data_IF_831314586714
#
_entry.id   IF_831314586714
#
_cell.length_a   1.000
_cell.length_b   1.000
_cell.length_c   1.000
_cell.angle_alpha   90.00
_cell.angle_beta   90.00
_cell.angle_gamma   90.00
#
_symmetry.space_group_name_H-M   'P 1'
#
loop_
_entity.id
_entity.type
_entity.pdbx_description
1 polymer ?
#
# COMPACT_ATOMS: atom_id res chain seq x y z
N UNK A 1 -9.88 5.53 -2.33
CA UNK A 1 -8.59 5.43 -2.09
C UNK A 1 -7.54 5.04 -2.90
N UNK A 2 -8.35 4.17 -3.75
CA UNK A 2 -7.63 3.38 -5.23
C UNK A 2 -7.57 4.36 -6.43
N UNK A 3 -8.65 5.20 -6.84
CA UNK A 3 -8.80 5.87 -7.61
C UNK A 3 -7.35 7.15 -7.43
N UNK A 4 -7.58 7.42 -5.99
CA UNK A 4 -6.30 8.37 -5.65
C UNK A 4 -4.75 8.16 -5.72
N UNK A 5 -4.37 6.60 -5.83
CA UNK A 5 -3.29 5.86 -5.75
C UNK A 5 -3.14 5.96 -7.32
N UNK A 6 -4.49 5.47 -7.96
CA UNK A 6 -4.30 4.78 -9.24
C UNK A 6 -3.77 6.24 -10.17
N UNK A 7 -4.22 7.61 -9.41
CA UNK A 7 -3.79 8.92 -10.56
C UNK A 7 -2.33 9.35 -9.99
N UNK A 8 -1.49 8.22 -9.61
CA UNK A 8 -0.19 8.63 -8.57
C UNK A 8 0.87 7.92 -9.42
N UNK A 9 0.04 6.99 -10.38
CA UNK A 9 1.27 5.84 -11.05
C UNK A 9 2.32 6.52 -12.05
N UNK A 10 3.18 5.53 -11.69
CA UNK A 10 4.04 6.23 -12.88
C UNK A 10 5.03 7.58 -11.78
N UNK A 11 4.68 8.12 -11.10
CA UNK A 11 5.27 8.98 -9.93
C UNK A 11 6.56 8.17 -9.35
N UNK A 12 7.49 8.80 -9.31
CA UNK A 12 9.05 8.45 -8.95
C UNK A 12 8.90 7.74 -7.44
N UNK A 13 9.68 6.99 -6.97
CA UNK A 13 9.71 6.41 -5.74
C UNK A 13 10.50 7.46 -5.13
N UNK A 14 10.01 8.00 -3.81
CA UNK A 14 11.42 8.78 -2.92
C UNK A 14 11.18 8.53 -1.67
N UNK A 15 12.40 8.53 -1.13
CA UNK A 15 12.17 8.41 0.78
C UNK A 15 11.33 9.36 0.74
N UNK A 16 11.03 8.97 2.08
CA UNK A 16 10.53 9.95 3.01
C UNK A 16 9.25 10.73 2.43
N UNK A 17 9.58 10.60 0.69
CA UNK A 17 7.78 11.05 -0.21
C UNK A 17 6.37 10.83 0.13
N UNK A 18 5.76 11.91 0.79
CA UNK A 18 4.20 11.19 0.73
C UNK A 18 3.45 12.38 0.15
N UNK A 19 3.78 13.05 -1.48
CA UNK A 19 3.09 13.77 -2.40
C UNK A 19 3.78 13.89 -3.46
N UNK A 20 2.68 14.44 -4.77
CA UNK A 20 2.56 14.00 -6.00
C UNK A 20 4.21 14.91 -6.25
N UNK A 21 5.47 14.30 -6.98
CA UNK A 21 6.85 14.21 -6.79
C UNK A 21 7.36 13.07 -6.75
N UNK A 22 7.27 12.37 -5.55
CA UNK A 22 7.87 11.16 -5.17
C UNK A 22 7.19 10.60 -4.16
N UNK A 23 6.81 9.12 -3.81
CA UNK A 23 6.41 8.74 -2.44
C UNK A 23 6.88 7.49 -2.21
N UNK A 24 6.98 7.42 -0.51
CA UNK A 24 7.54 6.10 -0.22
C UNK A 24 6.59 5.31 0.37
N UNK A 25 6.82 3.71 0.74
CA UNK A 25 5.40 2.95 0.20
C UNK A 25 4.20 3.63 1.11
N UNK A 26 4.49 3.98 2.50
CA UNK A 26 3.59 4.10 3.20
C UNK A 26 3.23 5.72 3.13
N UNK A 27 4.03 6.38 2.32
CA UNK A 27 3.96 8.09 2.40
C UNK A 27 3.07 7.69 0.80
N UNK A 28 2.66 7.15 0.17
CA UNK A 28 1.50 6.64 -1.21
C UNK A 28 0.03 6.61 -0.29
N UNK A 29 0.24 5.62 1.07
CA UNK A 29 -0.86 4.86 1.93
C UNK A 29 -1.32 6.17 2.41
N UNK A 30 -0.50 7.31 3.09
CA UNK A 30 -0.63 8.50 3.49
C UNK A 30 -1.85 9.89 2.61
N UNK A 31 -0.88 9.64 1.78
CA UNK A 31 -2.00 10.42 0.34
C UNK A 31 -2.89 10.18 -0.09
N UNK A 32 -3.35 8.84 -0.43
CA UNK A 32 -4.51 8.02 -0.93
C UNK A 32 -5.68 8.25 0.18
N UNK A 33 -5.16 8.03 1.56
CA UNK A 33 -6.29 7.31 2.28
C UNK A 33 -6.93 9.16 2.84
N UNK A 34 -5.65 10.10 2.67
CA UNK A 34 -6.09 11.68 3.19
C UNK A 34 -7.41 12.50 1.72
N UNK A 35 -7.15 11.70 0.34
CA UNK A 35 -7.22 11.95 -0.37
C UNK A 35 -9.44 11.05 -0.44
N UNK A 36 -9.28 10.56 0.68
CA UNK A 36 -10.91 9.54 0.64
C UNK A 36 -11.14 9.98 2.43
N UNK A 37 -10.40 11.13 2.99
CA UNK A 37 -10.98 11.70 3.85
C UNK A 37 -10.25 10.51 5.56
N UNK A 38 -9.79 9.93 5.38
CA UNK A 38 -8.96 9.36 6.15
C UNK A 38 -7.97 9.74 6.64
N UNK A 39 -7.49 9.37 8.17
CA UNK A 39 -5.89 10.13 8.23
C UNK A 39 -5.36 8.90 8.73
N UNK A 40 -4.39 8.30 8.38
CA UNK A 40 -3.46 7.12 8.92
C UNK A 40 -2.00 7.62 9.29
N UNK A 41 -1.54 6.62 10.04
CA UNK A 41 -0.17 6.48 10.66
C UNK A 41 0.94 6.63 9.21
N UNK A 42 2.12 7.56 9.61
CA UNK A 42 2.88 8.03 9.04
C UNK A 42 3.94 6.63 8.00
N UNK A 43 4.34 5.63 9.26
CA UNK A 43 5.06 4.64 8.79
C UNK A 43 4.10 3.48 8.87
N UNK A 44 4.81 2.42 7.70
CA UNK A 44 4.56 0.98 7.49
C UNK A 44 3.93 0.17 8.54
N UNK A 45 5.37 0.48 9.93
CA UNK A 45 5.15 -0.25 11.15
C UNK A 45 3.62 0.39 11.88
N UNK A 46 3.21 1.68 12.24
CA UNK A 46 2.28 2.39 12.54
C UNK A 46 1.24 1.38 11.79
N UNK A 47 1.16 1.37 10.54
CA UNK A 47 0.08 1.61 9.79
C UNK A 47 -0.56 -0.23 9.64
N UNK A 48 0.21 -0.99 10.19
CA UNK A 48 -0.06 -2.28 10.34
C UNK A 48 -0.59 -2.51 11.54
N UNK A 49 -0.26 -1.84 12.83
CA UNK A 49 -1.57 -1.33 13.72
C UNK A 49 -2.64 -1.15 13.82
N UNK A 50 -2.99 -0.35 12.25
CA UNK A 50 -4.06 0.45 12.40
C UNK A 50 -5.24 -0.46 11.21
N UNK A 51 -5.91 -0.23 12.16
CA UNK A 51 -7.60 -0.85 11.39
C UNK A 51 -7.90 -1.76 11.57
N UNK A 52 -8.62 -2.76 10.92
CA UNK A 52 -8.96 -4.05 11.16
C UNK A 52 -7.96 -5.11 10.30
N UNK A 53 -8.03 -5.90 10.81
CA UNK A 53 -7.32 -7.09 10.18
C UNK A 53 -8.01 -8.28 9.34
N UNK A 54 -7.46 -8.38 7.94
CA UNK A 54 -8.81 -8.60 7.09
C UNK A 54 -7.63 -10.52 6.55
N UNK A 55 -8.16 -10.87 6.62
CA UNK A 55 -8.19 -12.23 5.77
C UNK A 55 -7.40 -12.63 4.45
N UNK A 56 -6.47 -12.64 4.17
CA UNK A 56 -5.86 -12.84 3.01
C UNK A 56 -7.51 -12.86 1.57
N UNK A 57 -8.28 -14.11 2.05
CA UNK A 57 -9.26 -14.23 1.07
C UNK A 57 -10.61 -13.44 0.65
N UNK A 58 -10.41 -12.05 1.84
CA UNK A 58 -11.41 -11.26 1.98
C UNK A 58 -10.65 -10.31 1.45
N UNK A 59 -9.46 -9.69 0.87
CA UNK A 59 -9.08 -8.39 0.23
C UNK A 59 -9.84 -7.65 -0.32
N UNK A 60 -10.41 -6.59 -0.55
CA UNK A 60 -11.40 -5.38 -0.94
C UNK A 60 -9.92 -4.50 -1.58
N UNK A 61 -10.74 -3.63 -2.63
CA UNK A 61 -10.12 -2.25 -2.90
C UNK A 61 -10.20 -1.80 -1.92
N UNK A 62 -9.07 -0.86 -1.38
CA UNK A 62 -8.99 -0.25 -0.08
C UNK A 62 -7.86 -0.87 0.47
N UNK A 63 -7.88 -2.39 0.70
CA UNK A 63 -7.15 -2.77 2.14
C UNK A 63 -5.57 -2.52 1.87
N UNK A 64 -5.25 -2.27 3.19
CA UNK A 64 -3.73 -2.31 3.23
C UNK A 64 -2.60 -3.19 2.92
N UNK A 65 -2.10 -3.89 2.12
CA UNK A 65 -1.06 -5.05 2.44
C UNK A 65 0.29 -5.09 2.49
N UNK A 66 0.00 -5.34 3.33
CA UNK A 66 1.78 -5.69 4.91
C UNK A 66 2.54 -6.75 3.59
N UNK A 67 3.82 -6.59 3.49
CA UNK A 67 4.88 -8.13 2.95
C UNK A 67 6.00 -7.88 3.84
N UNK A 68 6.55 -8.55 3.49
CA UNK A 68 8.02 -8.67 4.26
C UNK A 68 9.13 -8.76 2.12
N UNK A 69 10.06 -7.68 2.32
CA UNK A 69 10.56 -8.24 1.03
C UNK A 69 12.00 -8.38 1.55
N UNK A 70 13.14 -8.55 0.79
CA UNK A 70 14.68 -8.88 0.74
C UNK A 70 15.30 -7.37 0.82
N UNK A 71 14.67 -6.28 0.36
CA UNK A 71 15.60 -5.36 0.43
C UNK A 71 14.80 -4.01 1.09
N UNK A 72 13.30 -4.83 2.14
CA UNK A 72 12.53 -3.65 3.01
C UNK A 72 11.78 -4.91 4.05
N UNK A 73 12.07 -4.82 5.09
CA UNK A 73 12.06 -5.42 6.17
C UNK A 73 10.62 -5.73 6.49
N UNK A 74 9.23 -4.69 6.01
CA UNK A 74 8.07 -4.00 6.14
C UNK A 74 7.65 -3.60 4.97
N UNK A 75 6.99 -3.89 4.00
CA UNK A 75 6.21 -3.46 2.67
C UNK A 75 5.18 -2.89 2.84
N UNK A 76 4.13 -1.93 2.72
CA UNK A 76 3.12 -1.81 2.01
C UNK A 76 2.26 -1.60 0.98
N UNK A 77 1.61 -2.03 0.67
CA UNK A 77 0.75 -1.65 -0.26
C UNK A 77 -0.86 -1.03 -0.82
N UNK A 78 -1.70 -0.74 -2.00
CA UNK A 78 -3.13 -0.36 -1.58
C UNK A 78 -3.85 -1.47 -2.97
N UNK A 79 -4.40 -2.72 -1.88
CA UNK A 79 -5.17 -3.41 -2.90
C UNK A 79 -5.92 -2.47 -3.94
N UNK A 80 -6.33 -2.99 -5.17
CA UNK A 80 -7.29 -3.14 -5.99
C UNK A 80 -8.44 -3.71 -6.05
N UNK A 81 -7.77 -5.39 -5.63
CA UNK A 81 -8.88 -6.13 -5.63
C UNK A 81 -7.88 -7.60 -4.84
N UNK A 82 -8.61 -8.64 -5.00
CA UNK A 82 -8.28 -9.89 -4.37
C UNK A 82 -6.97 -10.47 -4.75
N UNK A 83 -6.05 -9.63 -6.00
CA UNK A 83 -4.76 -10.35 -6.55
C UNK A 83 -4.03 -9.40 -6.70
N UNK A 84 -4.56 -8.17 -6.88
CA UNK A 84 -3.31 -6.72 -7.87
C UNK A 84 -3.37 -5.55 -6.45
N UNK A 85 -2.34 -4.93 -6.55
CA UNK A 85 -2.30 -3.95 -5.58
C UNK A 85 -1.27 -2.43 -6.44
N UNK A 86 -1.51 -1.57 -5.73
CA UNK A 86 -0.60 -0.46 -5.93
C UNK A 86 0.33 0.01 -5.13
N UNK A 87 1.67 0.08 -5.47
CA UNK A 87 2.22 0.30 -4.44
C UNK A 87 3.72 1.37 -4.50
N UNK A 88 4.14 2.06 -3.94
CA UNK A 88 6.18 2.33 -4.27
C UNK A 88 6.86 1.57 -3.79
N UNK A 89 7.60 0.83 -4.22
CA UNK A 89 8.30 -0.43 -4.43
C UNK A 89 9.50 -0.25 -3.73
N UNK A 90 10.15 0.74 -4.07
CA UNK A 90 11.99 0.98 -3.72
C UNK A 90 12.03 2.28 -4.62
N UNK A 91 13.72 2.60 -4.22
CA UNK A 91 14.72 3.28 -4.67
C UNK A 91 15.17 3.16 -6.38
N UNK A 92 14.55 4.51 -6.99
CA UNK A 92 14.99 3.74 -9.12
C UNK A 92 13.82 3.45 -9.57
N UNK A 93 12.69 3.38 -8.42
CA UNK A 93 11.55 2.28 -9.42
C UNK A 93 10.37 3.93 -8.86
N UNK A 94 9.37 3.24 -9.18
CA UNK A 94 8.05 4.16 -9.57
C UNK A 94 6.66 3.71 -9.35
N UNK A 95 5.57 4.19 -8.76
CA UNK A 95 4.16 3.91 -8.19
C UNK A 95 3.58 3.40 -9.66
N UNK A 96 3.35 1.40 -9.34
CA UNK A 96 3.07 0.77 -10.03
C UNK A 96 1.78 -0.77 -9.38
N UNK A 97 1.34 -1.29 -10.32
CA UNK A 97 0.29 -2.27 -9.84
C UNK A 97 1.27 -3.12 -10.37
N UNK A 98 1.38 -4.26 -9.00
CA UNK A 98 1.94 -5.56 -9.29
C UNK A 98 0.67 -6.42 -8.73
N UNK A 99 0.81 -7.85 -8.88
CA UNK A 99 0.35 -9.15 -8.60
C UNK A 99 0.84 -9.76 -7.62
N UNK A 100 -0.24 -9.96 -6.28
CA UNK A 100 -0.11 -10.71 -5.00
C UNK A 100 0.65 -12.15 -5.37
N UNK A 101 0.19 -12.69 -6.87
CA UNK A 101 0.43 -14.19 -6.88
C UNK A 101 1.94 -14.14 -7.51
N UNK A 102 2.30 -12.82 -7.93
CA UNK A 102 4.15 -13.02 -8.07
C UNK A 102 5.11 -13.24 -7.33
N UNK A 103 6.10 -14.05 -7.39
CA UNK A 103 7.15 -13.82 -6.29
C UNK A 103 7.84 -12.81 -6.41
N UNK A 104 8.42 -11.62 -5.57
CA UNK A 104 8.49 -12.30 -3.94
C UNK A 104 7.43 -11.86 -3.33
N UNK A 105 6.06 -10.91 -3.62
CA UNK A 105 4.93 -10.77 -2.84
C UNK A 105 4.37 -12.06 -2.19
N UNK A 106 4.17 -12.76 -3.00
CA UNK A 106 3.64 -13.63 -3.05
C UNK A 106 4.07 -14.65 -1.66
N UNK A 107 5.14 -14.96 -1.26
CA UNK A 107 6.18 -15.20 -0.13
C UNK A 107 6.10 -14.59 0.62
N UNK A 108 6.61 -13.56 0.56
CA UNK A 108 6.03 -12.35 1.75
C UNK A 108 5.34 -12.19 1.98
N UNK A 109 4.40 -12.16 1.60
CA UNK A 109 2.38 -11.56 2.34
C UNK A 109 2.16 -11.92 3.93
N UNK A 110 2.55 -11.01 4.50
CA UNK A 110 2.41 -10.89 6.13
C UNK A 110 0.79 -10.44 6.96
N UNK A 111 0.24 -10.05 5.96
CA UNK A 111 -1.26 -9.52 6.17
C UNK A 111 -1.85 -8.40 5.90
N UNK A 112 -3.19 -7.97 6.28
CA UNK A 112 -3.82 -7.12 5.30
C UNK A 112 -4.46 -6.37 6.52
N UNK A 113 -5.20 -4.67 6.25
CA UNK A 113 -5.38 -4.05 7.13
C UNK A 113 -6.79 -3.09 6.11
N UNK A 114 -7.86 -3.41 6.99
CA UNK A 114 -8.77 -2.82 6.37
C UNK A 114 -8.82 -1.28 7.05
N UNK A 115 -9.27 -0.08 6.73
CA UNK A 115 -9.15 1.32 7.58
C UNK A 115 -10.66 1.72 6.81
N UNK A 116 -11.45 1.68 6.05
CA UNK A 116 -12.65 2.00 5.57
C UNK A 116 -13.57 1.43 6.30
N UNK A 117 -14.57 1.29 7.02
CA UNK A 117 -15.86 0.28 7.15
C UNK A 117 -16.20 0.35 5.63
N UNK A 118 -16.81 -0.91 5.85
CA UNK A 118 -17.80 -0.95 4.91
C UNK A 118 -19.30 -1.20 5.03
N UNK A 119 -19.68 0.42 4.47
CA UNK A 119 -20.94 0.40 4.71
C UNK A 119 -21.77 0.37 3.76
#
# INVERSE_FOLDING_TARGET
MVDTAASMLGQPYRFGGAAPGGFDCSGLVVYAAAGAGVHVPRTAHEQLRFGEPIARSELHAGDLIFMHLAHKELHVGIAIDGQRFIHAPSTGGYVRIDSLATPPYARGYLGARRIFSAE
#
